data_IF_407656744943
#
_entry.id   IF_407656744943
#
_cell.length_a   1.000
_cell.length_b   1.000
_cell.length_c   1.000
_cell.angle_alpha   90.00
_cell.angle_beta   90.00
_cell.angle_gamma   90.00
#
_symmetry.space_group_name_H-M   'P 1'
#
loop_
_entity.id
_entity.type
_entity.pdbx_description
1 polymer ?
#
# COMPACT_ATOMS: atom_id res chain seq x y z
N UNK A 1 -4.24 -14.88 13.58
CA UNK A 1 -5.33 -14.00 12.29
C UNK A 1 -4.56 -14.02 10.87
N UNK A 2 -4.55 -14.47 9.86
CA UNK A 2 -3.85 -14.87 8.56
C UNK A 2 -4.35 -14.28 7.57
N UNK A 3 -3.49 -14.00 6.62
CA UNK A 3 -4.14 -12.78 5.48
C UNK A 3 -4.60 -13.56 4.35
N UNK A 4 -5.71 -13.44 3.81
CA UNK A 4 -5.42 -14.17 2.33
C UNK A 4 -5.51 -13.23 1.12
N UNK A 5 -6.15 -12.22 1.15
CA UNK A 5 -5.55 -11.25 -0.09
C UNK A 5 -5.40 -9.89 0.55
N UNK A 6 -4.52 -9.15 -0.56
CA UNK A 6 -4.19 -7.30 0.08
C UNK A 6 -4.23 -7.05 -1.02
N UNK A 7 -5.39 -5.41 -1.02
CA UNK A 7 -5.08 -4.87 -2.42
C UNK A 7 -5.37 -3.24 -1.77
N UNK A 8 -5.71 -2.52 -2.31
CA UNK A 8 -5.36 -0.74 -1.99
C UNK A 8 -7.17 -0.76 -2.59
N UNK A 9 -7.63 -1.92 -3.25
CA UNK A 9 -8.99 -1.43 -4.39
C UNK A 9 -10.26 -1.54 -3.31
N UNK A 10 -10.64 -0.92 -2.89
CA UNK A 10 -11.71 -1.03 -1.79
C UNK A 10 -13.20 -1.67 -2.14
N UNK A 11 -12.92 -1.73 -3.48
CA UNK A 11 -14.48 -2.62 -4.22
C UNK A 11 -14.12 -4.28 -3.99
N UNK A 12 -12.72 -4.39 -4.48
CA UNK A 12 -11.93 -5.70 -4.51
C UNK A 12 -12.38 -6.35 -2.92
N UNK A 13 -12.00 -5.43 -1.77
CA UNK A 13 -12.04 -5.80 -0.24
C UNK A 13 -13.35 -6.08 0.04
N UNK A 14 -14.40 -5.16 -0.29
CA UNK A 14 -15.68 -5.45 -0.29
C UNK A 14 -16.32 -6.80 -0.31
N UNK A 15 -15.68 -7.03 -2.12
CA UNK A 15 -16.28 -8.09 -2.63
C UNK A 15 -15.90 -9.67 -1.83
N UNK A 16 -14.67 -9.40 -1.61
CA UNK A 16 -14.16 -10.74 -1.34
C UNK A 16 -14.21 -11.09 0.34
N UNK A 17 -14.33 -10.05 1.27
CA UNK A 17 -15.35 -9.80 2.51
C UNK A 17 -16.47 -10.70 2.75
N UNK A 18 -17.45 -9.75 1.29
CA UNK A 18 -18.59 -10.36 1.68
C UNK A 18 -19.20 -12.06 1.15
N UNK A 19 -18.12 -12.00 -0.33
CA UNK A 19 -17.82 -13.58 -0.62
C UNK A 19 -17.90 -14.95 1.11
N UNK A 20 -16.72 -14.33 1.65
CA UNK A 20 -16.29 -15.30 2.73
C UNK A 20 -17.25 -15.48 3.95
N UNK A 21 -17.83 -14.44 3.92
CA UNK A 21 -19.18 -14.00 5.13
C UNK A 21 -20.06 -14.63 4.69
N UNK A 22 -20.32 -14.74 3.63
CA UNK A 22 -21.16 -15.59 2.86
C UNK A 22 -21.10 -17.39 2.60
N UNK A 23 -20.21 -17.35 2.87
CA UNK A 23 -19.93 -18.87 3.71
C UNK A 23 -19.28 -19.04 5.11
N UNK A 24 -20.06 -18.14 5.93
CA UNK A 24 -19.53 -18.58 7.31
C UNK A 24 -18.25 -18.09 7.95
N UNK A 25 -17.36 -17.60 7.18
CA UNK A 25 -16.23 -17.48 7.12
C UNK A 25 -15.87 -15.67 8.09
N UNK A 26 -15.55 -15.76 8.94
CA UNK A 26 -15.50 -14.13 9.47
C UNK A 26 -14.46 -13.13 8.91
N UNK A 27 -14.32 -12.58 8.26
CA UNK A 27 -13.16 -11.44 7.80
C UNK A 27 -13.14 -10.65 8.32
N UNK A 28 -11.38 -10.05 8.70
CA UNK A 28 -11.26 -8.35 9.03
C UNK A 28 -10.36 -7.78 8.19
N UNK A 29 -10.90 -6.24 7.99
CA UNK A 29 -9.49 -5.75 7.15
C UNK A 29 -8.74 -4.79 8.16
N UNK A 30 -7.46 -5.32 7.89
CA UNK A 30 -6.19 -4.63 8.78
C UNK A 30 -6.09 -3.54 7.36
N UNK A 31 -6.21 -2.19 7.52
CA UNK A 31 -5.21 -1.28 6.85
C UNK A 31 -3.34 -1.43 7.38
N UNK A 32 -2.56 -1.31 6.13
CA UNK A 32 -1.32 -0.76 6.71
C UNK A 32 -0.80 0.60 6.50
N UNK A 33 -1.23 0.83 8.09
CA UNK A 33 -1.75 2.69 8.08
C UNK A 33 -0.20 3.26 7.63
N UNK A 34 -0.54 4.32 6.84
CA UNK A 34 0.04 5.73 6.72
C UNK A 34 0.46 5.81 7.87
N UNK A 35 1.65 5.67 8.68
CA UNK A 35 2.18 6.51 9.84
C UNK A 35 1.54 7.80 10.11
N UNK A 36 1.07 8.37 11.23
CA UNK A 36 0.25 9.10 11.29
C UNK A 36 0.54 10.90 10.89
N UNK A 37 1.81 11.08 9.70
CA UNK A 37 2.54 12.33 9.48
C UNK A 37 1.52 12.12 8.36
N UNK A 38 0.54 11.80 7.21
CA UNK A 38 0.33 11.72 6.24
C UNK A 38 -1.27 11.99 5.97
N UNK A 39 -2.21 11.56 6.81
CA UNK A 39 -3.40 11.35 6.73
C UNK A 39 -3.95 12.79 6.66
N UNK A 40 -4.05 12.83 5.22
CA UNK A 40 -4.35 13.87 4.17
C UNK A 40 -5.99 13.50 4.01
N UNK A 41 -6.48 14.31 3.74
CA UNK A 41 -8.00 14.03 3.37
C UNK A 41 -8.11 13.18 1.86
N UNK A 42 -8.35 11.94 1.76
CA UNK A 42 -8.34 11.73 0.67
C UNK A 42 -6.93 10.07 0.68
N UNK A 43 -6.36 10.88 1.07
CA UNK A 43 -4.78 9.73 1.23
C UNK A 43 -5.41 8.27 1.42
N UNK A 44 -6.35 7.84 2.53
CA UNK A 44 -7.22 6.87 2.40
C UNK A 44 -7.26 5.97 1.28
N UNK A 45 -7.72 6.12 0.17
CA UNK A 45 -8.39 5.62 -0.61
C UNK A 45 -6.70 4.89 -1.68
N UNK A 46 -5.58 4.97 -1.00
CA UNK A 46 -4.93 4.54 -1.40
C UNK A 46 -3.77 3.63 -0.61
N UNK A 47 -4.33 3.91 0.32
CA UNK A 47 -3.81 2.29 1.59
C UNK A 47 -4.38 1.61 1.45
N UNK A 48 -3.32 0.51 1.55
CA UNK A 48 -3.19 -1.29 1.35
C UNK A 48 -3.42 -1.83 2.14
N UNK A 49 -4.52 -2.10 2.08
CA UNK A 49 -5.42 -2.94 3.29
C UNK A 49 -5.28 -4.50 2.80
N UNK A 50 -5.45 -5.32 4.10
CA UNK A 50 -5.13 -6.74 4.25
C UNK A 50 -6.56 -7.21 4.60
N UNK A 51 -7.23 -8.19 3.43
CA UNK A 51 -7.98 -9.14 4.64
C UNK A 51 -7.51 -10.54 5.26
N UNK A 52 -7.68 -10.52 6.18
CA UNK A 52 -7.39 -11.19 7.62
C UNK A 52 -8.80 -12.13 7.81
N UNK A 53 -8.32 -13.82 8.32
CA UNK A 53 -9.36 -14.65 8.61
C UNK A 53 -8.64 -15.36 9.74
N UNK A 54 -9.30 -15.93 10.65
CA UNK A 54 -8.90 -16.94 11.73
C UNK A 54 -8.04 -17.48 10.94
N UNK A 55 -6.92 -18.14 11.76
CA UNK A 55 -6.29 -19.60 11.31
C UNK A 55 -6.79 -20.75 10.75
N UNK A 56 -8.00 -21.15 11.53
CA UNK A 56 -8.93 -22.44 11.28
C UNK A 56 -9.34 -22.13 10.26
N UNK A 57 -10.16 -20.80 9.58
CA UNK A 57 -10.69 -21.04 8.35
C UNK A 57 -9.51 -20.63 7.09
N UNK A 58 -8.06 -20.26 7.36
CA UNK A 58 -7.33 -20.02 6.65
C UNK A 58 -7.32 -20.31 4.94
N UNK A 59 -7.17 -21.54 5.21
CA UNK A 59 -6.72 -22.72 4.24
C UNK A 59 -7.81 -22.87 3.35
N UNK A 60 -9.62 -22.52 4.03
CA UNK A 60 -10.81 -22.44 3.41
C UNK A 60 -10.90 -21.23 2.76
N UNK A 61 -10.59 -20.52 3.20
CA UNK A 61 -10.87 -18.42 2.50
C UNK A 61 -9.68 -18.58 2.13
N UNK A 62 -8.87 -19.07 1.58
CA UNK A 62 -7.84 -19.37 0.89
C UNK A 62 -8.45 -19.66 -0.68
N UNK A 63 -8.55 -21.07 -0.58
CA UNK A 63 -9.35 -21.54 -1.49
C UNK A 63 -10.64 -21.10 -2.46
N UNK A 64 -11.50 -20.73 -1.66
CA UNK A 64 -12.66 -19.89 -2.18
C UNK A 64 -12.21 -18.46 -2.85
N UNK A 65 -11.06 -17.62 -2.26
CA UNK A 65 -10.48 -16.13 -2.86
C UNK A 65 -9.65 -17.04 -4.32
N UNK A 66 -9.00 -18.02 -4.15
CA UNK A 66 -8.79 -18.43 -5.26
C UNK A 66 -9.43 -18.82 -6.47
N UNK A 67 -10.16 -19.45 -6.49
CA UNK A 67 -11.12 -20.28 -7.15
C UNK A 67 -12.42 -18.70 -7.78
N UNK A 68 -12.36 -17.60 -7.08
CA UNK A 68 -13.10 -16.57 -7.32
C UNK A 68 -12.20 -15.51 -7.98
N UNK A 69 -10.97 -15.79 -8.25
CA UNK A 69 -10.18 -15.04 -9.46
C UNK A 69 -9.12 -13.93 -8.08
N UNK A 70 -9.41 -14.32 -6.86
CA UNK A 70 -8.84 -13.25 -5.94
C UNK A 70 -7.49 -14.07 -5.57
N UNK A 71 -6.57 -13.77 -6.68
CA UNK A 71 -5.35 -14.07 -7.09
C UNK A 71 -4.13 -13.19 -6.12
N UNK A 72 -3.61 -13.69 -5.17
CA UNK A 72 -2.55 -12.92 -4.74
C UNK A 72 -1.65 -11.55 -5.45
N UNK A 73 -2.46 -10.60 -5.18
CA UNK A 73 -1.77 -9.05 -6.05
C UNK A 73 -0.85 -8.84 -5.20
N UNK A 74 0.53 -8.78 -5.59
CA UNK A 74 1.44 -8.03 -4.78
C UNK A 74 1.67 -7.10 -5.73
N UNK A 75 0.98 -6.04 -5.54
CA UNK A 75 1.17 -4.89 -6.25
C UNK A 75 1.22 -3.31 -4.95
N UNK A 76 2.28 -3.51 -4.75
CA UNK A 76 2.93 -1.82 -4.09
C UNK A 76 4.45 -2.08 -4.22
N UNK A 77 5.25 -2.12 -4.60
CA UNK A 77 6.62 -1.41 -3.86
C UNK A 77 5.73 -0.58 -2.93
N UNK A 78 6.27 -1.14 -1.79
CA UNK A 78 6.57 -0.46 -0.46
C UNK A 78 7.76 0.89 -0.90
N UNK A 79 7.08 2.15 -0.87
CA UNK A 79 8.66 2.90 -1.34
C UNK A 79 9.34 3.13 -0.24
N UNK A 80 10.71 2.12 -0.09
CA UNK A 80 11.63 2.12 0.82
C UNK A 80 11.96 3.62 1.14
N UNK A 81 12.08 3.15 2.77
CA UNK A 81 12.69 4.42 3.08
C UNK A 81 14.30 4.81 2.52
N UNK A 82 14.74 3.80 1.91
CA UNK A 82 15.99 4.16 0.67
C UNK A 82 15.56 5.47 -0.50
N UNK A 83 14.51 4.80 -0.66
CA UNK A 83 13.71 5.51 -1.65
C UNK A 83 13.64 7.51 -1.89
N UNK A 84 13.26 7.10 -0.70
CA UNK A 84 12.66 8.62 0.04
C UNK A 84 14.15 9.19 0.17
N UNK A 85 15.07 8.67 0.95
CA UNK A 85 16.49 9.19 1.35
C UNK A 85 17.10 9.66 0.21
N UNK A 86 17.45 8.95 -1.05
CA UNK A 86 17.54 9.03 -2.30
C UNK A 86 17.54 10.37 -2.68
N UNK A 87 16.12 10.63 -3.10
CA UNK A 87 15.52 11.63 -3.52
C UNK A 87 15.64 13.03 -2.98
N UNK A 88 15.82 12.91 -1.56
CA UNK A 88 16.09 14.27 -0.60
C UNK A 88 17.52 14.99 -1.48
N UNK A 89 18.33 13.22 -1.51
CA UNK A 89 20.12 13.72 -1.54
C UNK A 89 19.84 14.52 -2.82
N UNK A 90 19.12 13.83 -4.08
CA UNK A 90 19.05 14.41 -5.87
C UNK A 90 18.48 16.08 -5.58
N UNK A 91 18.02 16.27 -4.61
CA UNK A 91 16.85 17.29 -4.88
C UNK A 91 17.97 18.42 -4.25
N UNK A 92 19.02 18.24 -3.38
CA UNK A 92 19.67 19.32 -2.61
C UNK A 92 20.48 19.25 -3.67
N UNK A 93 21.29 18.18 -4.27
CA UNK A 93 22.05 18.49 -5.04
C UNK A 93 21.94 19.19 -6.52
N UNK A 94 20.63 18.65 -6.88
CA UNK A 94 19.92 19.55 -7.94
C UNK A 94 20.19 21.55 -7.80
N UNK A 95 19.46 21.31 -6.63
CA UNK A 95 19.37 22.85 -5.74
C UNK A 95 20.94 23.66 -6.20
N UNK A 96 22.21 23.33 -5.44
CA UNK A 96 23.01 23.44 -5.37
C UNK A 96 23.82 23.31 -7.01
N UNK A 97 23.50 22.64 -7.64
CA UNK A 97 24.25 23.25 -8.92
C UNK A 97 23.18 24.20 -9.67
N UNK A 98 22.09 24.66 -9.19
CA UNK A 98 21.19 25.55 -9.87
C UNK A 98 22.20 26.87 -9.19
N UNK A 99 22.48 26.75 -8.26
CA UNK A 99 22.61 28.57 -6.91
C UNK A 99 24.19 28.46 -7.56
N UNK A 100 25.13 27.40 -7.66
CA UNK A 100 26.03 27.82 -8.46
C UNK A 100 26.14 28.56 -10.00
N UNK A 101 25.24 27.81 -10.89
CA UNK A 101 25.13 28.46 -12.27
C UNK A 101 24.57 30.08 -12.28
N UNK A 102 23.55 30.25 -10.93
CA UNK A 102 23.11 31.47 -10.82
C UNK A 102 24.22 32.24 -10.41
N UNK A 103 25.44 31.72 -9.33
CA UNK A 103 26.50 32.25 -9.00
C UNK A 103 27.17 32.86 -9.68
N UNK A 104 27.29 31.85 -10.34
CA UNK A 104 28.54 31.99 -11.46
C UNK A 104 28.18 32.89 -12.37
N UNK A 105 26.67 33.16 -12.97
CA UNK A 105 26.35 33.86 -14.64
C UNK A 105 26.26 35.45 -13.69
N UNK A 106 26.03 35.66 -11.90
CA UNK A 106 26.16 36.47 -11.53
C UNK A 106 27.32 37.72 -11.33
N UNK A 107 28.50 36.66 -11.54
CA UNK A 107 29.90 37.10 -11.29
C UNK A 107 30.37 37.42 -12.21
N UNK A 108 30.31 36.95 -13.68
CA UNK A 108 30.23 37.49 -15.44
C UNK A 108 29.60 38.27 -15.36
#
# INVERSE_FOLDING_TARGET
MKEVYATNNEVEIQMLVGLLESQGILAQVHADGAGGYLRVQGADFNIFKRVVVRDEDWSRALSIAKENGFEKKKNTTKIDRTYVWAARITLVIFLVIILLGIFNGMMQ
#
